data_IF_447864607441
#
_entry.id   IF_447864607441
#
_cell.length_a   1.000
_cell.length_b   1.000
_cell.length_c   1.000
_cell.angle_alpha   90.00
_cell.angle_beta   90.00
_cell.angle_gamma   90.00
#
_symmetry.space_group_name_H-M   'P 1'
#
loop_
_entity.id
_entity.type
_entity.pdbx_description
1 polymer ?
#
# COMPACT_ATOMS: atom_id res chain seq x y z
N UNK A 1 -6.11 -18.26 -8.60
CA UNK A 1 -5.05 -17.79 -8.54
C UNK A 1 -5.36 -16.68 -7.73
N UNK A 2 -4.86 -16.28 -6.86
CA UNK A 2 -5.54 -15.14 -5.70
C UNK A 2 -4.28 -14.21 -5.67
N UNK A 3 -4.54 -13.12 -4.95
CA UNK A 3 -3.41 -11.62 -5.14
C UNK A 3 -2.55 -12.58 -3.77
N UNK A 4 -1.66 -11.94 -4.19
CA UNK A 4 0.02 -12.33 -2.68
C UNK A 4 -0.54 -11.39 -1.54
N UNK A 5 -0.53 -10.09 -1.78
CA UNK A 5 -1.26 -9.03 -1.10
C UNK A 5 -2.29 -8.09 -1.26
N UNK A 6 -3.24 -7.46 -0.52
CA UNK A 6 -4.26 -6.29 -1.03
C UNK A 6 -3.76 -5.23 0.29
N UNK A 7 -4.66 -3.93 -0.31
CA UNK A 7 -4.23 -2.95 -0.30
C UNK A 7 -5.77 -2.25 0.57
N UNK A 8 -5.71 -2.19 1.46
CA UNK A 8 -6.81 -1.53 2.06
C UNK A 8 -6.33 0.31 2.53
N UNK A 9 -7.64 1.08 2.34
CA UNK A 9 -7.73 2.39 2.84
C UNK A 9 -9.01 2.86 3.37
N UNK A 10 -9.18 3.99 4.18
CA UNK A 10 -10.18 4.21 4.89
C UNK A 10 -10.76 5.39 3.23
N UNK A 11 -11.80 5.87 3.77
CA UNK A 11 -12.69 7.00 3.09
C UNK A 11 -12.14 8.81 3.62
N UNK A 12 -11.46 8.72 3.81
CA UNK A 12 -11.03 9.69 4.40
C UNK A 12 -9.77 10.65 3.83
N UNK A 13 -9.79 12.01 3.93
CA UNK A 13 -8.32 12.99 3.21
C UNK A 13 -7.41 12.37 3.76
N UNK A 14 -6.42 11.92 3.06
CA UNK A 14 -5.39 11.27 2.86
C UNK A 14 -5.11 9.68 3.81
N UNK A 15 -5.47 8.82 3.18
CA UNK A 15 -5.94 7.65 4.29
C UNK A 15 -4.31 6.83 4.82
N UNK A 16 -4.29 6.52 6.02
CA UNK A 16 -3.42 5.71 6.07
C UNK A 16 -3.54 4.28 5.07
N UNK A 17 -2.74 3.19 5.01
CA UNK A 17 -2.73 2.04 4.34
C UNK A 17 -2.47 0.90 4.91
N UNK A 18 -3.21 -0.23 5.22
CA UNK A 18 -3.32 -1.34 5.48
C UNK A 18 -2.54 -2.70 4.47
N UNK A 19 -2.16 -3.29 4.72
CA UNK A 19 -2.06 -4.80 4.06
C UNK A 19 -2.27 -5.57 4.62
N UNK A 20 -2.30 -6.63 3.70
CA UNK A 20 -2.81 -8.06 3.94
C UNK A 20 -1.94 -8.66 3.30
N UNK A 21 -1.24 -9.72 3.73
CA UNK A 21 -0.81 -11.23 2.97
C UNK A 21 -1.08 -11.98 3.22
N UNK A 22 -1.21 -13.21 2.29
CA UNK A 22 -2.16 -14.46 2.83
C UNK A 22 -1.45 -14.84 3.64
N UNK A 23 -2.47 -15.47 4.54
CA UNK A 23 -1.91 -16.14 5.30
C UNK A 23 -0.94 -15.17 6.84
N UNK A 24 -1.17 -14.00 6.80
CA UNK A 24 -1.10 -13.15 7.90
C UNK A 24 -2.25 -12.13 8.15
N UNK A 25 -2.12 -11.46 9.48
CA UNK A 25 -3.47 -10.89 9.43
C UNK A 25 -2.72 -9.30 8.84
N UNK A 26 -3.82 -8.69 8.92
CA UNK A 26 -4.09 -6.88 8.38
C UNK A 26 -3.16 -6.07 8.98
N UNK A 27 -2.05 -5.52 8.90
CA UNK A 27 -1.33 -4.46 9.36
C UNK A 27 -0.94 -3.05 8.90
N UNK A 28 -0.85 -1.99 9.68
CA UNK A 28 -1.51 -0.85 9.51
C UNK A 28 -0.03 -0.22 8.61
N UNK A 29 0.58 0.14 7.24
CA UNK A 29 1.76 0.44 7.23
C UNK A 29 2.25 1.87 7.66
N UNK A 30 3.56 2.03 7.27
CA UNK A 30 4.16 3.29 8.19
C UNK A 30 3.88 4.53 7.08
N UNK A 31 2.96 4.29 5.87
CA UNK A 31 2.46 5.11 5.19
C UNK A 31 1.37 5.53 4.83
N UNK A 32 1.06 6.81 4.29
CA UNK A 32 -0.33 7.37 4.12
C UNK A 32 -0.43 7.10 2.61
N UNK A 33 -1.94 7.29 1.95
CA UNK A 33 -2.14 6.68 0.53
C UNK A 33 -1.05 7.67 -0.70
N UNK A 34 -0.82 9.11 -0.06
CA UNK A 34 -0.05 9.71 -0.97
C UNK A 34 1.15 9.44 -1.44
N UNK A 35 1.74 9.54 0.48
CA UNK A 35 3.40 8.68 0.48
C UNK A 35 3.48 7.77 -0.31
N UNK A 36 2.18 6.43 -0.13
CA UNK A 36 2.39 5.02 -0.95
C UNK A 36 2.49 5.42 -2.62
N UNK A 37 1.70 6.25 -3.25
CA UNK A 37 1.84 6.33 -4.48
C UNK A 37 3.42 7.24 -4.99
N UNK A 38 3.75 8.09 -4.38
CA UNK A 38 4.78 8.31 -4.24
C UNK A 38 5.91 7.46 -4.42
N UNK A 39 6.10 6.81 -3.52
CA UNK A 39 7.05 5.63 -3.07
C UNK A 39 7.01 4.62 -4.63
N UNK A 40 6.18 4.47 -4.87
CA UNK A 40 5.37 3.42 -6.47
C UNK A 40 5.78 4.26 -7.63
N UNK A 41 5.79 5.66 -7.67
CA UNK A 41 6.67 6.35 -9.02
C UNK A 41 7.83 6.52 -8.67
N UNK A 42 8.49 6.86 -7.79
CA UNK A 42 10.12 6.60 -7.39
C UNK A 42 10.38 5.60 -8.42
N UNK A 43 10.19 4.08 -7.28
CA UNK A 43 10.60 2.80 -7.83
C UNK A 43 10.63 3.05 -9.03
N UNK A 44 9.39 3.01 -9.79
CA UNK A 44 9.14 2.98 -11.46
C UNK A 44 9.87 3.55 -11.94
N UNK A 45 10.43 5.31 -11.64
CA UNK A 45 11.19 5.78 -12.32
C UNK A 45 12.57 5.30 -12.28
N UNK A 46 13.29 4.44 -10.91
CA UNK A 46 14.43 4.06 -11.03
C UNK A 46 14.82 2.90 -11.72
N UNK A 47 13.80 2.01 -11.99
CA UNK A 47 13.61 0.65 -12.62
C UNK A 47 13.57 0.29 -14.22
N UNK A 48 13.61 2.00 -15.19
CA UNK A 48 13.26 2.33 -16.20
C UNK A 48 14.29 2.77 -16.55
#
# INVERSE_FOLDING_TARGET
QGYSALFFIERDDDPSVYCYTEGKEIKKTKYVFSEYVLAEIELYNRYQ
#
